data_IF_523243246780
#
_entry.id   IF_523243246780
#
_cell.length_a   1.000
_cell.length_b   1.000
_cell.length_c   1.000
_cell.angle_alpha   90.00
_cell.angle_beta   90.00
_cell.angle_gamma   90.00
#
_symmetry.space_group_name_H-M   'P 1'
#
loop_
_entity.id
_entity.type
_entity.pdbx_description
1 polymer ?
#
# COMPACT_ATOMS: atom_id res chain seq x y z
N UNK A 1 15.79 6.21 18.48
CA UNK A 1 15.56 6.26 16.97
C UNK A 1 15.50 8.14 16.94
N UNK A 2 15.79 8.67 15.69
CA UNK A 2 15.58 10.34 15.37
C UNK A 2 14.42 10.52 14.58
N UNK A 3 13.20 10.97 15.54
CA UNK A 3 12.12 11.22 15.21
C UNK A 3 11.69 12.44 13.89
N UNK A 4 12.79 13.47 13.89
CA UNK A 4 12.69 14.43 13.04
C UNK A 4 13.37 14.06 12.18
N UNK A 5 14.77 13.61 12.01
CA UNK A 5 15.18 13.04 10.97
C UNK A 5 14.10 12.11 10.12
N UNK A 6 13.68 10.95 10.90
CA UNK A 6 12.18 10.11 10.35
C UNK A 6 11.91 10.69 9.40
N UNK A 7 11.09 11.98 9.89
CA UNK A 7 10.09 13.21 9.07
C UNK A 7 10.47 13.76 8.31
N UNK A 8 11.97 14.47 8.22
CA UNK A 8 12.86 15.13 6.57
C UNK A 8 12.64 13.70 5.38
N UNK A 9 13.58 12.48 5.67
CA UNK A 9 13.94 11.21 5.36
C UNK A 9 12.25 10.78 4.55
N UNK A 10 11.12 10.93 5.33
CA UNK A 10 10.40 10.59 5.16
C UNK A 10 9.65 11.56 3.71
N UNK A 11 9.44 12.88 3.77
CA UNK A 11 8.77 13.89 3.04
C UNK A 11 10.04 13.70 1.77
N UNK A 12 11.53 13.78 1.99
CA UNK A 12 12.00 13.74 0.76
C UNK A 12 11.79 12.30 -0.23
N UNK A 13 11.40 11.31 0.89
CA UNK A 13 11.62 10.12 0.06
C UNK A 13 9.90 9.89 -1.13
N UNK A 14 9.23 10.46 -0.20
CA UNK A 14 7.23 10.31 -0.56
C UNK A 14 7.60 11.66 -2.14
N UNK A 15 8.25 12.59 -1.64
CA UNK A 15 8.30 13.67 -2.67
C UNK A 15 9.14 13.03 -4.08
N UNK A 16 10.43 12.42 -3.80
CA UNK A 16 10.86 11.72 -4.43
C UNK A 16 10.33 10.83 -5.40
N UNK A 17 9.59 9.76 -4.39
CA UNK A 17 8.40 8.69 -5.70
C UNK A 17 8.03 9.79 -6.09
N UNK A 18 7.07 10.41 -6.32
CA UNK A 18 6.46 11.32 -6.88
C UNK A 18 6.81 11.87 -7.75
N UNK A 19 7.81 13.02 -7.87
CA UNK A 19 8.71 13.62 -8.99
C UNK A 19 9.27 12.43 -9.81
N UNK A 20 9.86 11.38 -9.35
CA UNK A 20 10.13 10.69 -10.80
C UNK A 20 8.61 9.90 -11.56
N UNK A 21 7.84 8.93 -10.90
CA UNK A 21 6.61 9.11 -11.35
C UNK A 21 6.26 10.19 -12.68
N UNK A 22 5.99 11.44 -11.81
CA UNK A 22 5.64 12.93 -13.11
C UNK A 22 6.54 12.94 -14.21
N UNK A 23 7.97 12.71 -13.76
CA UNK A 23 8.87 12.99 -14.89
C UNK A 23 8.67 11.60 -15.85
N UNK A 24 8.74 10.33 -15.63
CA UNK A 24 7.92 9.37 -16.59
C UNK A 24 6.60 9.37 -16.97
N UNK A 25 6.07 9.68 -16.37
CA UNK A 25 4.62 10.19 -17.00
C UNK A 25 4.47 11.20 -18.50
N UNK A 26 5.54 12.29 -18.18
CA UNK A 26 5.69 13.16 -19.28
C UNK A 26 6.52 12.80 -20.10
N UNK A 27 7.48 12.03 -20.13
CA UNK A 27 8.18 11.18 -21.11
C UNK A 27 7.58 9.84 -21.34
N UNK A 28 5.69 9.71 -21.58
CA UNK A 28 5.13 8.87 -22.04
C UNK A 28 5.40 7.65 -21.54
N UNK A 29 6.50 7.25 -20.73
CA UNK A 29 7.19 6.16 -19.83
C UNK A 29 6.13 5.13 -19.19
N UNK A 30 5.10 5.66 -18.86
CA UNK A 30 4.01 5.30 -17.79
C UNK A 30 2.87 6.29 -18.07
N UNK A 31 1.70 5.46 -18.40
CA UNK A 31 0.69 6.39 -18.50
C UNK A 31 0.28 6.20 -17.46
N UNK A 32 -1.11 6.93 -17.22
CA UNK A 32 -1.88 7.91 -15.38
C UNK A 32 -2.06 6.66 -14.77
N UNK A 33 -2.24 5.10 -15.24
CA UNK A 33 -2.50 4.33 -14.24
C UNK A 33 -0.95 3.20 -13.56
N UNK A 34 -0.32 3.53 -14.61
CA UNK A 34 1.15 2.61 -14.79
C UNK A 34 1.73 4.04 -13.57
N UNK A 35 1.57 5.15 -13.54
CA UNK A 35 2.09 6.63 -12.69
C UNK A 35 1.68 5.92 -11.50
N UNK A 36 0.30 6.16 -11.34
CA UNK A 36 -0.11 5.71 -10.51
C UNK A 36 0.10 4.27 -9.01
N UNK A 37 0.33 3.35 -10.00
CA UNK A 37 0.54 2.12 -9.31
C UNK A 37 2.24 2.50 -8.92
N UNK A 38 3.17 2.75 -10.00
CA UNK A 38 4.66 3.29 -9.37
C UNK A 38 4.29 4.09 -8.32
N UNK A 39 3.61 5.11 -7.92
CA UNK A 39 3.56 5.73 -6.58
C UNK A 39 3.19 4.87 -5.98
N UNK A 40 2.30 3.82 -5.32
CA UNK A 40 1.63 2.84 -4.22
C UNK A 40 2.75 1.83 -4.40
N UNK A 41 4.07 1.58 -4.89
CA UNK A 41 4.82 0.27 -4.91
C UNK A 41 5.77 1.42 -4.07
N UNK A 42 6.13 2.42 -4.85
CA UNK A 42 7.74 3.06 -4.33
C UNK A 42 6.95 3.93 -3.25
N UNK A 43 6.09 3.96 -2.77
CA UNK A 43 5.79 4.75 -1.66
C UNK A 43 5.22 3.75 -0.57
N UNK A 44 4.90 2.23 -0.38
CA UNK A 44 4.65 1.43 0.25
C UNK A 44 6.11 1.32 0.98
N UNK A 45 6.99 1.27 0.29
CA UNK A 45 8.40 1.11 1.03
C UNK A 45 9.09 2.02 1.76
N UNK A 46 7.91 3.18 1.68
CA UNK A 46 8.19 4.18 2.91
C UNK A 46 7.91 3.37 4.37
N UNK A 47 7.23 2.43 4.50
CA UNK A 47 6.96 1.60 5.48
C UNK A 47 8.57 1.02 6.90
N UNK A 48 9.18 0.58 5.52
CA UNK A 48 10.33 -0.15 5.57
C UNK A 48 11.37 1.29 6.48
N UNK A 49 11.42 2.61 5.82
CA UNK A 49 12.10 3.55 6.74
C UNK A 49 11.04 4.09 7.76
N UNK A 50 9.65 3.86 7.82
CA UNK A 50 9.39 4.26 9.20
C UNK A 50 9.48 3.34 10.38
N UNK A 51 9.88 2.01 10.10
CA UNK A 51 10.63 0.85 10.70
C UNK A 51 12.06 1.21 11.53
N UNK A 52 12.97 2.02 10.61
CA UNK A 52 13.94 2.22 11.20
C UNK A 52 14.33 3.60 11.52
N UNK A 53 12.87 4.52 11.44
CA UNK A 53 13.37 6.13 12.24
C UNK A 53 12.08 6.23 13.48
N UNK A 54 11.01 6.19 13.28
CA UNK A 54 10.45 6.06 14.25
C UNK A 54 10.05 4.94 15.20
N UNK A 55 10.02 5.46 16.74
CA UNK A 55 9.65 4.97 17.93
C UNK A 55 8.23 5.16 18.45
N UNK A 56 7.31 6.09 18.04
CA UNK A 56 6.48 6.42 18.66
C UNK A 56 5.30 6.68 17.26
N UNK A 57 4.12 6.00 18.17
CA UNK A 57 2.78 6.38 17.48
C UNK A 57 2.55 7.93 16.76
N UNK A 58 2.96 9.21 17.53
CA UNK A 58 2.15 9.82 17.21
C UNK A 58 3.07 10.83 15.98
N UNK A 59 4.72 10.47 16.23
CA UNK A 59 5.89 10.35 15.17
C UNK A 59 5.59 9.90 13.83
N UNK A 60 5.19 8.84 14.15
CA UNK A 60 5.53 7.76 12.68
C UNK A 60 4.14 8.34 12.05
N UNK A 61 2.50 8.34 13.03
CA UNK A 61 1.35 8.76 12.26
C UNK A 61 1.47 10.23 11.70
N UNK A 62 2.79 11.43 11.74
CA UNK A 62 2.45 12.94 11.49
C UNK A 62 2.82 12.90 10.02
N UNK A 63 3.79 12.03 9.40
CA UNK A 63 3.76 12.15 7.96
C UNK A 63 2.89 11.65 7.09
N UNK A 64 2.05 10.49 7.29
CA UNK A 64 0.41 9.78 6.83
C UNK A 64 -0.30 10.72 6.95
N UNK A 65 -0.81 11.62 7.96
CA UNK A 65 -1.34 12.44 8.26
C UNK A 65 -1.45 13.47 7.29
N UNK A 66 -0.19 14.30 7.32
CA UNK A 66 -0.17 15.21 6.00
C UNK A 66 -0.66 15.02 4.85
N UNK A 67 -0.27 13.33 4.50
CA UNK A 67 -0.55 13.12 3.14
C UNK A 67 -2.02 12.90 2.99
N UNK A 68 -2.76 12.99 4.27
CA UNK A 68 -4.18 12.37 3.89
C UNK A 68 -4.68 13.78 3.62
N UNK A 69 -4.22 15.20 4.54
CA UNK A 69 -4.77 16.51 3.76
C UNK A 69 -4.09 16.73 2.42
N UNK A 70 -2.61 16.51 2.20
CA UNK A 70 -2.10 16.67 0.78
C UNK A 70 -3.03 15.93 -0.26
N UNK A 71 -3.34 14.79 -0.33
CA UNK A 71 -4.08 13.73 -1.08
C UNK A 71 -5.45 14.63 -1.25
N UNK A 72 -5.90 15.08 -0.08
CA UNK A 72 -7.72 15.34 -0.33
C UNK A 72 -7.19 16.58 -1.10
N UNK A 73 -6.78 17.49 -0.85
CA UNK A 73 -6.28 18.88 -1.45
C UNK A 73 -6.13 18.91 -2.92
N UNK A 74 -5.03 17.71 -3.38
CA UNK A 74 -4.92 17.45 -4.71
C UNK A 74 -6.05 17.23 -5.93
N UNK A 75 -6.72 16.22 -4.88
CA UNK A 75 -7.82 15.63 -5.84
C UNK A 75 -8.93 16.36 -6.25
N UNK A 76 -8.95 17.62 -5.10
CA UNK A 76 -9.65 18.70 -5.57
C UNK A 76 -9.17 19.95 -6.65
N UNK A 77 -7.68 20.22 -6.42
CA UNK A 77 -7.10 21.04 -7.07
C UNK A 77 -6.38 20.58 -8.48
N UNK A 78 -6.51 19.73 -7.97
CA UNK A 78 -5.32 18.96 -9.45
C UNK A 78 -3.76 19.19 -9.19
N UNK A 79 -3.30 18.97 -8.40
CA UNK A 79 -2.04 19.29 -8.05
C UNK A 79 -1.09 18.27 -8.56
N UNK A 80 -1.44 17.18 -8.38
CA UNK A 80 -0.37 16.22 -8.79
C UNK A 80 -1.10 15.32 -9.98
N UNK A 81 -0.64 15.60 -10.75
CA UNK A 81 -1.34 15.23 -12.04
C UNK A 81 -0.93 14.08 -12.32
N UNK A 82 -0.36 13.57 -11.93
CA UNK A 82 0.59 11.99 -12.36
C UNK A 82 0.16 11.02 -11.44
N UNK A 83 -1.20 11.46 -10.28
CA UNK A 83 -1.78 10.68 -9.55
C UNK A 83 -3.39 11.09 -10.25
N UNK A 84 -4.08 11.22 -10.84
CA UNK A 84 -5.09 12.20 -11.27
C UNK A 84 -5.35 11.56 -12.73
N UNK A 85 -6.26 10.23 -13.08
CA UNK A 85 -7.04 9.81 -13.96
C UNK A 85 -7.20 11.44 -15.45
N UNK A 86 -7.16 11.30 -16.31
CA UNK A 86 -7.67 12.54 -16.93
C UNK A 86 -9.26 12.54 -17.14
N UNK A 87 -10.06 11.71 -16.66
CA UNK A 87 -11.28 11.14 -16.95
C UNK A 87 -12.40 12.16 -16.36
N UNK A 88 -11.60 12.79 -15.32
CA UNK A 88 -12.30 14.01 -14.19
C UNK A 88 -13.07 13.39 -13.02
N UNK A 89 -12.88 12.30 -13.08
CA UNK A 89 -13.60 11.71 -11.36
C UNK A 89 -12.66 12.06 -10.58
N UNK A 90 -13.21 12.29 -9.31
CA UNK A 90 -12.69 12.55 -8.23
C UNK A 90 -11.97 11.01 -7.21
N UNK A 91 -10.47 11.09 -7.29
CA UNK A 91 -10.07 9.67 -7.16
C UNK A 91 -9.73 9.36 -5.38
N UNK A 92 -10.25 9.42 -4.80
CA UNK A 92 -10.24 8.95 -3.77
C UNK A 92 -9.39 7.38 -3.01
N UNK A 93 -8.77 6.82 -4.29
CA UNK A 93 -7.86 5.62 -4.14
C UNK A 93 -6.96 6.46 -2.97
N UNK A 94 -6.20 7.32 -3.53
CA UNK A 94 -4.80 8.02 -2.89
C UNK A 94 -5.00 8.49 -1.53
N UNK A 95 -6.33 9.22 -1.20
CA UNK A 95 -6.94 9.43 -0.17
C UNK A 95 -7.26 8.48 1.02
N UNK A 96 -7.44 7.43 0.50
CA UNK A 96 -7.70 5.92 1.15
C UNK A 96 -6.50 5.15 1.41
N UNK A 97 -5.19 5.76 0.61
CA UNK A 97 -4.29 4.95 0.74
C UNK A 97 -3.49 5.65 2.48
N UNK A 98 -2.98 6.98 2.38
CA UNK A 98 -3.28 7.55 2.95
C UNK A 98 -3.82 7.49 4.49
N UNK A 99 -4.99 7.62 4.45
CA UNK A 99 -5.76 6.61 6.06
C UNK A 99 -5.40 5.40 6.20
N UNK A 100 -5.42 4.70 5.26
CA UNK A 100 -4.88 3.44 5.85
C UNK A 100 -3.48 3.55 6.48
N UNK A 101 -2.46 3.95 5.80
CA UNK A 101 -1.30 4.10 6.04
C UNK A 101 -1.08 5.23 7.20
N UNK A 102 -2.12 5.82 7.97
CA UNK A 102 -1.97 6.51 8.90
C UNK A 102 -2.76 5.81 9.91
N UNK A 103 -3.73 4.59 9.74
CA UNK A 103 -4.99 4.06 10.61
C UNK A 103 -3.23 3.19 10.93
N UNK A 104 -2.47 2.06 10.17
CA UNK A 104 -1.71 1.13 10.46
C UNK A 104 -0.52 1.79 11.35
N UNK A 105 -0.17 2.66 10.89
CA UNK A 105 0.97 3.79 11.21
C UNK A 105 0.78 4.04 13.17
N UNK A 106 -0.01 4.17 13.37
CA UNK A 106 -0.48 4.71 14.66
C UNK A 106 -0.90 3.62 15.37
N UNK A 107 -1.82 2.52 15.46
CA UNK A 107 -2.11 1.06 15.52
C UNK A 107 -0.96 0.58 15.86
N UNK A 108 -0.07 -0.26 14.73
CA UNK A 108 0.99 -0.95 15.14
C UNK A 108 2.46 -0.31 15.53
N UNK A 109 2.67 1.06 15.88
CA UNK A 109 3.70 1.40 16.15
C UNK A 109 3.10 1.17 17.86
N UNK A 110 2.20 1.65 17.93
CA UNK A 110 1.66 1.63 19.56
C UNK A 110 1.09 0.64 20.43
N UNK A 111 1.72 -0.21 19.49
CA UNK A 111 1.62 -1.91 19.90
C UNK A 111 2.80 -2.34 19.69
N UNK A 112 4.33 -1.53 19.40
CA UNK A 112 5.53 -2.15 19.12
C UNK A 112 5.17 -3.50 18.15
N UNK A 113 4.48 -3.54 17.22
CA UNK A 113 4.81 -4.64 16.19
C UNK A 113 4.35 -4.11 14.78
N UNK A 114 5.01 -3.21 14.74
CA UNK A 114 5.32 -2.04 13.09
C UNK A 114 5.36 -3.12 11.92
N UNK A 115 5.68 -3.88 12.49
CA UNK A 115 5.92 -5.26 11.17
C UNK A 115 4.58 -5.63 10.42
N UNK A 116 3.57 -5.53 11.44
CA UNK A 116 2.21 -6.25 10.77
C UNK A 116 1.86 -5.38 10.03
N UNK A 117 1.68 -3.83 9.99
CA UNK A 117 1.79 -2.71 9.44
C UNK A 117 2.30 -2.77 7.55
N UNK A 118 3.33 -3.32 7.96
CA UNK A 118 4.16 -2.97 6.86
C UNK A 118 3.98 -4.47 6.00
N UNK A 119 3.32 -5.69 6.33
CA UNK A 119 2.44 -6.63 5.94
C UNK A 119 1.18 -6.32 5.00
N UNK A 120 0.87 -5.58 5.57
CA UNK A 120 -0.39 -5.23 4.99
C UNK A 120 -0.40 -3.84 3.71
N UNK A 121 0.99 -2.85 4.18
CA UNK A 121 1.13 -1.71 3.49
C UNK A 121 1.69 -2.44 2.08
N UNK A 122 2.69 -3.28 2.69
CA UNK A 122 3.71 -3.65 0.89
C UNK A 122 2.46 -4.56 0.22
N UNK A 123 1.85 -5.75 0.98
CA UNK A 123 0.92 -6.06 0.01
C UNK A 123 -0.14 -5.39 -0.90
N UNK A 124 -0.61 -4.35 -0.11
CA UNK A 124 -1.37 -3.41 -1.24
C UNK A 124 -0.45 -2.92 -2.45
N UNK A 125 0.68 -2.46 -1.79
CA UNK A 125 1.86 -1.93 -2.63
C UNK A 125 2.05 -2.37 -4.00
N UNK A 126 2.50 -3.72 -3.80
CA UNK A 126 3.27 -4.55 -4.74
C UNK A 126 2.09 -5.83 -5.57
N UNK A 127 1.04 -6.14 -4.54
CA UNK A 127 -0.20 -6.74 -4.76
C UNK A 127 -1.13 -6.24 -5.50
N UNK A 128 -1.30 -5.40 -4.76
CA UNK A 128 -2.69 -4.31 -6.09
C UNK A 128 -2.06 -3.09 -7.09
N UNK A 129 -0.60 -2.96 -7.02
CA UNK A 129 0.38 -2.22 -7.76
C UNK A 129 0.85 -3.07 -9.20
N UNK A 130 1.13 -4.57 -9.37
CA UNK A 130 1.44 -5.68 -10.05
C UNK A 130 -0.18 -6.51 -10.92
N UNK A 131 -0.83 -5.95 -9.58
CA UNK A 131 -2.22 -6.93 -10.23
C UNK A 131 -3.40 -5.68 -11.25
N UNK A 132 -3.04 -4.73 -11.05
CA UNK A 132 -3.96 -3.70 -11.62
C UNK A 132 -2.91 -4.00 -12.97
N UNK A 133 -1.55 -3.98 -13.23
CA UNK A 133 -0.67 -3.63 -14.80
C UNK A 133 -1.16 -5.35 -15.33
N UNK A 134 -0.67 -6.06 -14.34
CA UNK A 134 -0.67 -7.91 -15.14
C UNK A 134 -2.47 -7.93 -15.92
N UNK A 135 -3.59 -7.41 -14.87
CA UNK A 135 -4.46 -7.71 -15.38
C UNK A 135 -5.33 -6.99 -16.14
N UNK A 136 -4.77 -5.74 -16.30
CA UNK A 136 -5.17 -4.99 -17.46
C UNK A 136 -4.95 -5.63 -18.87
N UNK A 137 -3.74 -5.81 -19.07
CA UNK A 137 -2.76 -6.46 -20.01
C UNK A 137 -2.78 -7.64 -20.40
N UNK A 138 -3.10 -8.59 -19.47
CA UNK A 138 -3.15 -9.97 -19.70
C UNK A 138 -4.44 -10.70 -18.78
N UNK A 139 -5.04 -9.79 -18.44
CA UNK A 139 -6.17 -10.46 -17.65
C UNK A 139 -7.17 -11.13 -18.72
N UNK A 140 -7.61 -12.31 -18.63
CA UNK A 140 -8.70 -12.57 -19.63
C UNK A 140 -9.69 -13.03 -18.95
N UNK A 141 -10.30 -13.29 -17.69
CA UNK A 141 -11.04 -14.08 -16.72
C UNK A 141 -11.72 -12.96 -15.42
N UNK A 142 -12.16 -12.14 -16.17
CA UNK A 142 -12.84 -11.17 -15.68
C UNK A 142 -14.16 -11.12 -14.51
N UNK A 143 -13.73 -10.87 -13.06
CA UNK A 143 -14.70 -11.24 -12.21
C UNK A 143 -15.62 -9.96 -11.86
N UNK A 144 -15.83 -9.91 -10.39
CA UNK A 144 -16.66 -8.21 -9.94
C UNK A 144 -15.58 -7.24 -9.99
N UNK A 145 -15.82 -6.32 -9.89
CA UNK A 145 -15.28 -5.09 -10.33
C UNK A 145 -14.42 -4.49 -11.41
N UNK A 146 -14.14 -5.67 -12.94
CA UNK A 146 -13.43 -5.46 -13.43
C UNK A 146 -12.06 -5.99 -13.14
N UNK A 147 -12.40 -6.79 -12.11
CA UNK A 147 -10.68 -7.35 -11.95
C UNK A 147 -10.69 -8.47 -12.32
N UNK A 148 -9.72 -9.18 -12.60
CA UNK A 148 -8.81 -10.73 -13.14
C UNK A 148 -8.68 -11.52 -12.46
N UNK A 149 -8.88 -12.82 -12.82
CA UNK A 149 -8.24 -14.01 -11.57
C UNK A 149 -6.68 -13.97 -12.12
N UNK A 150 -5.98 -13.17 -12.80
CA UNK A 150 -4.72 -12.88 -13.35
C UNK A 150 -4.33 -12.21 -12.18
N UNK A 151 -5.69 -10.89 -11.93
CA UNK A 151 -4.73 -9.84 -10.87
C UNK A 151 -5.04 -10.70 -9.45
N UNK A 152 -5.56 -11.42 -9.11
CA UNK A 152 -5.82 -12.30 -8.08
C UNK A 152 -4.88 -13.05 -7.82
N UNK A 153 -4.36 -13.29 -8.59
CA UNK A 153 -3.17 -14.47 -8.93
C UNK A 153 -1.68 -14.14 -7.91
N UNK A 154 -1.35 -12.56 -8.70
CA UNK A 154 -0.61 -12.01 -8.29
C UNK A 154 -0.65 -11.43 -7.10
N UNK A 155 -1.72 -10.86 -6.35
CA UNK A 155 -2.03 -10.62 -5.17
C UNK A 155 -1.90 -11.78 -4.01
N UNK A 156 -2.12 -12.99 -4.55
CA UNK A 156 -1.99 -14.10 -3.55
C UNK A 156 -0.25 -14.47 -3.62
N UNK A 157 0.31 -14.44 -4.89
CA UNK A 157 1.88 -14.12 -4.68
C UNK A 157 2.70 -13.55 -3.92
N UNK A 158 2.09 -12.28 -3.92
CA UNK A 158 3.12 -11.02 -3.38
C UNK A 158 2.21 -11.08 -2.02
N UNK A 159 0.82 -11.69 -1.49
CA UNK A 159 0.51 -11.88 -0.17
C UNK A 159 1.37 -12.52 0.55
N UNK A 160 1.80 -14.23 -0.38
CA UNK A 160 2.46 -15.15 0.29
C UNK A 160 3.98 -14.79 0.80
N UNK A 161 4.62 -13.91 -0.30
CA UNK A 161 5.91 -14.00 -0.49
C UNK A 161 6.36 -12.27 0.92
N UNK A 162 5.30 -11.77 1.00
CA UNK A 162 5.29 -10.51 1.82
C UNK A 162 5.71 -11.04 3.10
N UNK A 163 4.24 -11.70 3.53
CA UNK A 163 4.25 -12.05 4.70
C UNK A 163 4.49 -13.13 5.52
N UNK A 164 5.40 -14.38 4.38
CA UNK A 164 6.10 -15.09 4.57
C UNK A 164 7.54 -14.25 4.83
N UNK A 165 7.91 -13.37 4.58
CA UNK A 165 9.20 -12.63 4.66
C UNK A 165 9.13 -12.50 6.17
N UNK A 166 8.01 -11.39 6.59
CA UNK A 166 8.22 -10.78 7.87
C UNK A 166 7.57 -11.58 9.01
N UNK A 167 6.77 -12.74 8.79
CA UNK A 167 6.86 -14.11 9.86
C UNK A 167 7.83 -14.61 10.03
N UNK A 168 8.56 -14.79 9.05
CA UNK A 168 9.76 -16.10 9.52
C UNK A 168 10.77 -14.74 9.69
N UNK A 169 10.93 -13.47 10.04
CA UNK A 169 11.85 -12.93 10.64
C UNK A 169 11.25 -12.40 12.34
N UNK A 170 10.46 -11.81 12.47
CA UNK A 170 9.13 -11.90 13.23
C UNK A 170 8.58 -12.87 14.55
N UNK A 171 8.10 -13.50 13.59
CA UNK A 171 7.30 -14.78 14.52
C UNK A 171 7.17 -15.82 13.67
N UNK A 172 8.54 -16.86 13.43
CA UNK A 172 8.68 -17.77 12.60
C UNK A 172 7.63 -18.86 13.08
N UNK A 173 7.39 -19.83 14.22
CA UNK A 173 6.08 -20.25 14.29
C UNK A 173 5.46 -20.20 13.27
N UNK A 174 5.07 -21.16 12.56
CA UNK A 174 3.74 -21.85 11.35
C UNK A 174 4.40 -20.59 10.51
N UNK A 175 5.00 -19.89 10.20
CA UNK A 175 5.40 -18.71 9.23
C UNK A 175 4.81 -18.63 7.73
N UNK A 176 5.02 -20.33 7.09
CA UNK A 176 4.37 -20.77 5.94
C UNK A 176 2.89 -20.64 5.71
N UNK A 177 2.70 -21.29 7.05
CA UNK A 177 1.05 -21.49 6.89
C UNK A 177 0.25 -19.99 6.88
N UNK A 178 0.95 -19.37 8.10
CA UNK A 178 0.48 -17.57 8.25
C UNK A 178 0.59 -17.00 7.26
N UNK A 179 1.54 -17.14 6.08
CA UNK A 179 1.77 -16.34 4.96
C UNK A 179 0.79 -17.33 4.04
N UNK A 180 0.27 -18.49 3.64
CA UNK A 180 -0.74 -18.66 2.95
C UNK A 180 -2.65 -18.12 3.42
N UNK A 181 -2.48 -18.39 4.26
CA UNK A 181 -3.81 -17.71 4.84
C UNK A 181 -3.53 -16.19 4.33
N UNK A 182 -3.05 -15.18 4.62
CA UNK A 182 -2.77 -13.94 4.76
C UNK A 182 -2.89 -13.89 3.15
N UNK A 183 -2.31 -14.30 2.14
CA UNK A 183 -2.02 -14.47 1.17
C UNK A 183 -3.53 -14.66 0.37
N UNK A 184 -4.21 -15.62 0.91
CA UNK A 184 -5.48 -16.15 0.37
C UNK A 184 -6.46 -15.05 1.08
N UNK A 185 -6.03 -14.61 1.47
CA UNK A 185 -7.08 -13.64 2.66
C UNK A 185 -7.39 -12.27 1.38
N UNK A 186 -5.83 -11.63 1.37
CA UNK A 186 -5.65 -10.31 0.42
C UNK A 186 -6.28 -10.91 -0.83
N UNK A 187 -5.61 -11.44 -1.48
CA UNK A 187 -6.27 -12.19 -2.86
C UNK A 187 -8.43 -11.81 -2.90
N UNK A 188 -8.75 -12.59 -1.57
CA UNK A 188 -10.77 -12.02 -1.75
C UNK A 188 -10.53 -10.97 -1.29
N UNK A 189 -10.17 -10.37 -0.41
CA UNK A 189 -10.59 -8.86 -0.42
C UNK A 189 -10.30 -7.69 -1.69
N UNK A 190 -9.29 -7.97 -2.12
CA UNK A 190 -8.84 -7.50 -3.30
C UNK A 190 -10.14 -7.68 -4.81
N UNK A 191 -10.32 -8.83 -4.66
CA UNK A 191 -11.25 -9.04 -5.72
C UNK A 191 -12.34 -8.37 -5.33
N UNK A 192 -13.05 -8.64 -4.40
CA UNK A 192 -14.07 -8.48 -3.50
C UNK A 192 -14.53 -6.58 -2.79
N UNK A 193 -13.16 -6.04 -3.51
CA UNK A 193 -13.62 -4.97 -3.27
C UNK A 193 -13.21 -4.01 -4.57
N UNK A 194 -14.31 -2.84 -4.21
CA UNK A 194 -14.47 -2.00 -4.91
C UNK A 194 -13.67 -1.05 -5.10
N UNK A 195 -13.19 -0.58 -6.68
CA UNK A 195 -11.81 0.15 -7.17
C UNK A 195 -11.44 1.50 -6.12
N UNK A 196 -10.45 1.55 -5.93
CA UNK A 196 -10.24 2.67 -4.78
C UNK A 196 -10.47 2.39 -3.50
N UNK A 197 -11.23 1.52 -3.08
CA UNK A 197 -11.36 1.01 -1.68
C UNK A 197 -10.65 0.18 -1.32
N UNK A 198 -10.19 -0.87 -2.20
CA UNK A 198 -8.37 -1.58 -2.17
C UNK A 198 -7.70 -0.78 -0.82
N UNK A 199 -7.56 0.43 -1.40
CA UNK A 199 -6.65 0.97 -0.84
C UNK A 199 -6.56 0.90 0.86
N UNK A 200 -8.05 1.01 1.07
CA UNK A 200 -8.10 1.44 2.35
C UNK A 200 -8.26 -0.24 2.83
N UNK A 201 -9.18 -1.43 2.78
CA UNK A 201 -9.59 -2.71 2.71
C UNK A 201 -8.70 -3.77 2.90
N UNK A 202 -7.65 -3.62 1.40
CA UNK A 202 -6.59 -4.63 1.85
C UNK A 202 -5.67 -4.40 2.96
N UNK A 203 -4.99 -3.14 2.51
CA UNK A 203 -3.43 -3.32 3.77
C UNK A 203 -4.20 -3.58 5.43
N UNK A 204 -5.55 -3.16 5.53
CA UNK A 204 -6.37 -3.04 7.21
C UNK A 204 -6.41 -4.55 7.40
N UNK A 205 -6.99 -5.13 6.21
CA UNK A 205 -7.36 -6.48 6.39
C UNK A 205 -6.40 -7.33 6.57
N UNK A 206 -5.11 -7.35 5.69
CA UNK A 206 -4.02 -8.43 5.37
C UNK A 206 -3.53 -7.88 7.00
N UNK A 207 -3.30 -6.82 7.52
CA UNK A 207 -2.63 -6.42 8.71
C UNK A 207 -3.52 -7.15 9.79
N UNK A 208 -4.71 -6.83 10.25
CA UNK A 208 -5.65 -7.15 10.77
C UNK A 208 -5.48 -8.94 10.79
N UNK A 209 -5.50 -9.52 9.91
CA UNK A 209 -5.46 -11.26 9.77
C UNK A 209 -4.19 -11.62 10.05
N UNK A 210 -3.24 -11.01 9.79
CA UNK A 210 -1.48 -11.17 10.05
C UNK A 210 -1.27 -10.58 11.97
N UNK A 211 -2.49 -9.70 12.56
CA UNK A 211 -2.19 -10.39 14.16
C UNK A 211 -2.75 -11.02 14.70
N UNK A 212 -4.07 -11.18 14.04
CA UNK A 212 -4.48 -12.49 14.88
C UNK A 212 -3.79 -13.75 14.63
N UNK A 213 -3.23 -14.15 13.35
CA UNK A 213 -2.60 -15.58 13.66
C UNK A 213 -0.81 -15.27 14.26
N UNK A 214 -0.83 -14.28 14.43
CA UNK A 214 0.19 -13.92 15.88
C UNK A 214 -0.20 -14.20 16.99
N UNK A 215 -1.02 -14.36 17.59
CA UNK A 215 -1.55 -14.22 18.92
C UNK A 215 -2.13 -15.95 19.04
N UNK A 216 -2.62 -16.51 18.13
CA UNK A 216 -2.18 -17.81 17.45
C UNK A 216 -1.10 -18.66 18.07
#
# INVERSE_FOLDING_TARGET
>A
MNNLLGIVLSFVFVFMAIGISTVLNKKSILDDEGSRKFIHIAVSNWWILAMLTFDDPLWASFVPLMFVFINYISMKQRVFTAMERKSGKQEWGTVYYAISLLILAYVTFATDIAYIGGIGILIMGYGDGFAALIGTKYGKHRLWFGKSIEGASIVLGFGILIAGIFFYLYSPNLWLMKSIIVGIVAMVVELFSPNGFDNLSLPLTASLVSFLLTIL
#
